data_IF_017731116010
#
_entry.id   IF_017731116010
#
_cell.length_a   1.000
_cell.length_b   1.000
_cell.length_c   1.000
_cell.angle_alpha   90.00
_cell.angle_beta   90.00
_cell.angle_gamma   90.00
#
_symmetry.space_group_name_H-M   'P 1'
#
loop_
_entity.id
_entity.type
_entity.pdbx_description
1 polymer ?
#
# COMPACT_ATOMS: atom_id res chain seq x y z
N UNK A 1 -4.84 1.05 -3.68
CA UNK A 1 -5.90 1.66 -3.73
C UNK A 1 -6.25 3.31 -3.81
N UNK A 2 -6.80 3.61 -4.70
CA UNK A 2 -6.87 5.73 -5.32
C UNK A 2 -8.31 5.73 -4.40
N UNK A 3 -7.78 6.75 -3.54
CA UNK A 3 -9.06 7.90 -2.78
C UNK A 3 -8.92 8.83 -3.93
N UNK A 4 -10.29 9.66 -4.12
CA UNK A 4 -10.21 10.72 -4.90
C UNK A 4 -11.93 11.61 -5.07
N UNK A 5 -12.41 10.52 -5.14
CA UNK A 5 -14.19 11.17 -5.11
C UNK A 5 -14.27 11.81 -4.12
N UNK A 6 -15.08 13.19 -4.63
CA UNK A 6 -15.04 14.09 -4.04
C UNK A 6 -14.07 15.12 -3.27
N UNK A 7 -12.60 14.96 -3.33
CA UNK A 7 -11.69 15.23 -2.48
C UNK A 7 -11.13 16.31 -4.05
N UNK A 8 -9.94 17.22 -3.05
CA UNK A 8 -9.24 18.28 -4.08
C UNK A 8 -8.21 17.54 -4.50
N UNK A 9 -7.66 16.18 -4.33
CA UNK A 9 -6.37 15.57 -5.35
C UNK A 9 -6.68 14.60 -5.18
N UNK A 10 -6.03 13.63 -5.88
CA UNK A 10 -6.10 12.34 -5.95
C UNK A 10 -4.64 11.58 -4.55
N UNK A 11 -5.34 10.38 -3.84
CA UNK A 11 -4.54 9.93 -3.05
C UNK A 11 -4.56 8.32 -2.91
N UNK A 12 -3.12 7.94 -2.83
CA UNK A 12 -2.91 6.31 -3.36
C UNK A 12 -2.75 6.08 -1.77
N UNK A 13 -3.60 4.71 -1.46
CA UNK A 13 -3.08 3.71 -0.21
C UNK A 13 -2.11 2.45 -1.07
N UNK A 14 -1.18 2.75 -0.44
CA UNK A 14 -0.47 1.49 -0.95
C UNK A 14 -0.12 0.16 0.29
N UNK A 15 -0.14 -0.98 0.04
CA UNK A 15 0.39 -2.36 0.85
C UNK A 15 1.38 -2.77 0.78
N UNK A 16 2.19 -3.47 1.26
CA UNK A 16 2.99 -4.26 0.52
C UNK A 16 2.51 -5.70 1.14
N UNK A 17 2.63 -6.73 -0.01
CA UNK A 17 2.21 -8.29 0.49
C UNK A 17 2.98 -8.64 1.28
N UNK A 18 2.50 -9.51 2.42
CA UNK A 18 2.43 -10.07 3.64
C UNK A 18 1.98 -11.25 3.59
N UNK A 19 2.93 -12.27 4.43
CA UNK A 19 2.42 -13.91 4.38
C UNK A 19 0.94 -13.65 5.05
N UNK A 20 0.22 -14.77 5.19
CA UNK A 20 -1.00 -14.79 5.36
C UNK A 20 -1.14 -15.86 6.72
N UNK A 21 -2.23 -15.67 7.60
CA UNK A 21 -2.08 -16.59 8.53
C UNK A 21 -2.94 -17.72 8.06
N UNK A 22 -2.78 -19.17 8.18
CA UNK A 22 -3.69 -19.88 7.44
C UNK A 22 -5.19 -20.66 8.07
N UNK A 23 -4.62 -20.13 9.74
CA UNK A 23 -6.28 -20.42 10.00
C UNK A 23 -7.23 -19.03 10.23
N UNK A 24 -6.59 -18.21 10.25
CA UNK A 24 -7.73 -16.99 10.51
C UNK A 24 -8.05 -16.15 9.26
N UNK A 25 -7.05 -16.30 7.88
CA UNK A 25 -6.82 -15.92 6.59
C UNK A 25 -6.43 -13.89 7.06
N UNK A 26 -5.68 -13.94 7.93
CA UNK A 26 -5.60 -12.35 8.49
C UNK A 26 -4.43 -12.30 7.81
N UNK A 27 -3.83 -11.31 7.25
CA UNK A 27 -2.27 -10.29 6.81
C UNK A 27 -1.64 -10.70 8.30
N UNK A 28 -0.33 -11.33 8.03
CA UNK A 28 0.62 -11.32 9.18
C UNK A 28 1.28 -9.97 8.81
N UNK A 29 2.45 -9.83 9.86
CA UNK A 29 3.15 -8.77 9.97
C UNK A 29 4.53 -8.75 9.07
N UNK A 30 4.62 -10.01 8.56
CA UNK A 30 5.94 -10.87 7.88
C UNK A 30 6.15 -10.21 6.59
N UNK A 31 6.88 -9.57 5.73
CA UNK A 31 6.88 -10.21 4.46
C UNK A 31 7.19 -10.90 4.00
N UNK A 32 6.33 -10.92 2.33
CA UNK A 32 6.33 -12.11 1.55
C UNK A 32 7.81 -12.18 0.98
N UNK A 33 8.33 -13.54 0.51
CA UNK A 33 9.72 -13.13 0.13
C UNK A 33 10.43 -11.92 -1.17
N UNK A 34 9.22 -12.21 -1.78
CA UNK A 34 9.49 -11.27 -3.31
C UNK A 34 9.80 -9.83 -2.76
N UNK A 35 8.75 -9.30 -1.52
CA UNK A 35 9.09 -7.87 -0.87
C UNK A 35 10.11 -7.91 -0.27
N UNK A 36 10.59 -8.61 0.13
CA UNK A 36 11.67 -8.93 1.39
C UNK A 36 13.24 -8.60 -0.15
N UNK A 37 13.47 -9.32 -0.84
CA UNK A 37 14.11 -9.64 -2.41
C UNK A 37 14.25 -7.83 -2.90
N UNK A 38 13.16 -8.07 -2.61
CA UNK A 38 12.78 -5.93 -3.15
C UNK A 38 13.89 -5.27 -2.58
N UNK A 39 13.06 -5.06 -0.88
CA UNK A 39 13.79 -4.69 -0.49
C UNK A 39 15.45 -4.24 0.40
N UNK A 40 15.78 -5.41 -0.04
CA UNK A 40 17.39 -5.78 -0.04
C UNK A 40 18.44 -5.05 -1.42
N UNK A 41 17.37 -5.05 -2.42
CA UNK A 41 18.12 -4.46 -3.43
C UNK A 41 17.95 -3.08 -3.26
N UNK A 42 17.23 -2.40 -2.57
CA UNK A 42 17.55 -0.95 -2.24
C UNK A 42 17.93 -0.94 -0.82
N UNK A 43 18.58 -1.90 -0.05
CA UNK A 43 19.62 -1.45 0.50
C UNK A 43 18.75 -1.40 1.93
N UNK A 44 17.92 -2.12 1.98
CA UNK A 44 16.54 -1.70 3.58
C UNK A 44 16.68 -3.33 3.81
N UNK A 45 16.73 -4.54 4.61
CA UNK A 45 16.80 -5.45 4.66
C UNK A 45 15.22 -6.05 5.43
N UNK A 46 14.28 -5.08 5.45
CA UNK A 46 13.28 -4.99 6.53
C UNK A 46 12.86 -6.33 6.29
N UNK A 47 11.98 -7.00 7.59
CA UNK A 47 11.18 -8.13 7.18
C UNK A 47 9.97 -8.66 7.28
N UNK A 48 9.25 -6.72 8.44
CA UNK A 48 8.08 -7.03 8.43
C UNK A 48 7.54 -5.81 8.34
N UNK A 49 5.97 -5.48 8.13
CA UNK A 49 5.58 -4.14 7.47
C UNK A 49 5.81 -3.18 8.52
N UNK A 50 6.01 -3.67 9.88
CA UNK A 50 6.17 -2.76 11.46
C UNK A 50 7.54 -2.03 10.88
N UNK A 51 8.36 -2.79 10.59
CA UNK A 51 9.90 -2.00 10.38
C UNK A 51 9.59 -1.22 9.70
N UNK A 52 9.31 -1.35 8.48
CA UNK A 52 9.54 -0.49 7.36
C UNK A 52 8.60 0.74 7.56
N UNK A 53 7.57 0.82 8.48
CA UNK A 53 6.79 2.15 9.50
C UNK A 53 7.64 2.40 10.00
N UNK A 54 8.03 1.97 11.01
CA UNK A 54 8.45 1.86 12.51
C UNK A 54 9.80 2.92 11.78
N UNK A 55 10.65 2.49 10.96
CA UNK A 55 12.29 3.24 10.84
C UNK A 55 11.76 4.82 10.28
N UNK A 56 10.31 5.29 10.05
CA UNK A 56 9.92 6.20 9.68
C UNK A 56 10.41 5.71 7.77
N UNK A 57 9.39 5.89 7.39
CA UNK A 57 9.27 5.44 5.93
C UNK A 57 10.86 5.74 5.31
N UNK A 58 12.07 4.66 5.23
CA UNK A 58 13.14 4.59 4.95
C UNK A 58 13.14 5.62 3.66
N UNK A 59 13.96 6.57 3.34
CA UNK A 59 13.93 7.41 2.51
C UNK A 59 14.22 7.09 1.20
N UNK A 60 14.97 5.93 1.25
CA UNK A 60 14.66 4.98 -0.12
C UNK A 60 13.71 4.16 -0.49
N UNK A 61 12.98 3.90 0.64
CA UNK A 61 11.55 3.28 0.10
C UNK A 61 10.82 4.26 -0.61
N UNK A 62 10.54 5.74 0.57
CA UNK A 62 9.77 6.34 -0.05
C UNK A 62 10.09 7.24 -1.35
N UNK A 63 11.22 7.37 -1.59
CA UNK A 63 11.60 7.65 -3.04
C UNK A 63 11.16 6.63 -3.96
N UNK A 64 11.55 5.27 -3.82
CA UNK A 64 11.57 4.14 -4.85
C UNK A 64 9.78 4.21 -4.69
N UNK A 65 9.10 4.26 -3.77
CA UNK A 65 7.49 4.62 -4.00
C UNK A 65 6.81 5.81 -4.81
N UNK A 66 7.78 7.11 -4.61
CA UNK A 66 7.28 8.83 -5.16
C UNK A 66 7.77 8.09 -6.58
N UNK A 67 9.14 7.66 -6.78
CA UNK A 67 9.56 7.68 -8.08
C UNK A 67 8.15 6.40 -9.24
N UNK A 68 7.83 5.39 -8.51
CA UNK A 68 6.68 4.94 -9.19
C UNK A 68 5.33 5.68 -9.20
N UNK A 69 4.97 6.57 -8.40
CA UNK A 69 3.71 7.39 -8.64
C UNK A 69 3.99 8.37 -9.58
N UNK A 70 5.69 9.12 -9.50
CA UNK A 70 5.77 9.82 -11.11
C UNK A 70 5.48 9.08 -12.12
N UNK A 71 6.26 8.16 -12.16
CA UNK A 71 6.10 7.72 -13.56
C UNK A 71 4.57 7.25 -14.27
N UNK A 72 3.56 6.73 -12.87
CA UNK A 72 2.12 6.77 -13.00
C UNK A 72 1.73 8.38 -13.17
N UNK A 73 2.03 9.13 -12.86
CA UNK A 73 1.10 10.55 -13.48
C UNK A 73 1.90 11.62 -14.65
N UNK A 74 3.37 10.73 -15.13
CA UNK A 74 3.06 10.88 -16.09
C UNK A 74 2.35 10.81 -17.65
N UNK A 75 1.82 9.51 -17.22
CA UNK A 75 0.45 9.04 -18.18
C UNK A 75 -0.67 10.03 -17.92
N UNK A 76 -1.12 10.86 -16.94
CA UNK A 76 -2.18 11.36 -16.06
C UNK A 76 -2.36 12.45 -17.56
N UNK A 77 -3.59 12.90 -18.11
CA UNK A 77 -4.38 13.56 -18.90
C UNK A 77 -4.16 15.19 -18.53
N UNK A 78 -4.20 14.91 -17.26
CA UNK A 78 -4.38 16.47 -16.77
C UNK A 78 -3.97 16.34 -14.95
N UNK A 79 -3.96 17.37 -14.58
CA UNK A 79 -4.00 17.82 -13.02
C UNK A 79 -4.44 16.91 -11.83
N UNK A 80 -6.05 17.18 -12.50
CA UNK A 80 -7.00 16.73 -11.71
C UNK A 80 -6.78 14.91 -11.89
N UNK A 81 -5.89 14.27 -12.52
CA UNK A 81 -5.59 12.85 -12.73
C UNK A 81 -4.72 12.12 -11.64
N UNK A 82 -3.32 13.45 -11.56
CA UNK A 82 -2.34 13.48 -11.10
C UNK A 82 -2.36 12.95 -9.37
N UNK A 83 -1.85 11.87 -9.13
CA UNK A 83 -1.56 11.53 -7.55
C UNK A 83 -0.70 12.34 -7.00
N UNK A 84 -1.37 13.27 -5.54
CA UNK A 84 -0.85 14.38 -5.34
C UNK A 84 -0.07 13.57 -3.89
N UNK A 85 -1.02 12.72 -3.08
CA UNK A 85 -0.88 11.90 -1.73
C UNK A 85 -0.79 10.44 -1.46
N UNK A 86 0.15 9.84 -1.27
CA UNK A 86 0.49 8.70 -0.79
C UNK A 86 0.82 7.99 0.71
N UNK A 87 -0.01 6.78 0.86
CA UNK A 87 -0.13 6.97 2.21
C UNK A 87 0.49 5.21 2.33
N UNK A 88 1.33 4.22 3.12
CA UNK A 88 1.49 3.06 3.35
C UNK A 88 0.64 2.61 4.67
N UNK A 89 0.43 1.36 4.34
CA UNK A 89 -1.37 0.83 5.44
C UNK A 89 0.00 -0.17 6.27
N UNK A 90 -0.56 -0.19 7.47
CA UNK A 90 0.53 -1.20 8.05
C UNK A 90 -0.18 -3.00 8.09
N UNK A 91 -0.95 -2.84 7.27
CA UNK A 91 -1.49 -4.71 7.17
C UNK A 91 -2.05 -3.99 5.31
N UNK A 92 -1.50 -5.53 5.03
CA UNK A 92 -2.77 -5.78 3.37
C UNK A 92 -4.35 -6.20 3.46
N UNK A 93 -4.65 -5.74 2.48
CA UNK A 93 -6.35 -5.78 2.48
C UNK A 93 -5.87 -7.38 2.51
N UNK A 94 -8.00 -7.77 3.47
CA UNK A 94 -7.81 -9.22 3.55
C UNK A 94 -9.35 -9.18 3.74
N UNK A 95 -9.97 -10.77 3.19
CA UNK A 95 -11.16 -10.96 3.42
C UNK A 95 -11.83 -11.03 5.19
N UNK A 96 -10.97 -11.37 6.05
CA UNK A 96 -10.45 -11.89 7.62
C UNK A 96 -11.19 -9.99 8.37
N UNK A 97 -10.07 -9.20 7.53
CA UNK A 97 -10.05 -7.93 8.15
C UNK A 97 -11.31 -6.88 7.02
N UNK A 98 -12.24 -7.24 6.31
CA UNK A 98 -12.99 -6.75 6.00
C UNK A 98 -12.81 -5.94 4.64
N UNK A 99 -11.92 -5.60 4.35
CA UNK A 99 -11.81 -4.43 3.35
C UNK A 99 -11.70 -5.67 2.01
N UNK A 100 -11.48 -6.79 1.81
CA UNK A 100 -11.92 -7.81 0.64
C UNK A 100 -13.17 -8.46 1.34
N UNK A 101 -14.24 -8.48 -0.20
CA UNK A 101 -15.14 -9.69 -0.12
C UNK A 101 -14.84 -10.91 -0.43
N UNK A 102 -15.48 -12.14 -0.24
CA UNK A 102 -15.20 -13.26 -0.77
C UNK A 102 -14.68 -13.52 -2.06
N UNK A 103 -15.10 -12.76 -3.06
CA UNK A 103 -14.64 -12.73 -4.17
C UNK A 103 -13.30 -12.00 -4.44
N UNK A 104 -12.41 -11.93 -3.39
CA UNK A 104 -11.37 -10.80 -3.39
C UNK A 104 -11.07 -9.25 -4.22
N UNK A 105 -12.83 -8.85 -4.53
CA UNK A 105 -13.00 -7.64 -4.54
C UNK A 105 -13.01 -6.90 -3.66
N UNK A 106 -11.99 -5.55 -3.87
CA UNK A 106 -12.37 -4.74 -2.77
C UNK A 106 -13.28 -3.76 -2.17
N UNK A 107 -14.16 -3.97 -1.36
CA UNK A 107 -14.74 -3.18 -0.69
C UNK A 107 -14.68 -1.67 -0.47
N UNK A 108 -15.00 -0.71 -1.53
CA UNK A 108 -14.35 -0.01 -1.74
C UNK A 108 -15.17 1.17 -0.35
N UNK A 109 -15.76 1.28 0.03
CA UNK A 109 -16.77 1.74 1.19
C UNK A 109 -16.13 1.60 2.32
N UNK A 110 -15.58 0.39 2.73
CA UNK A 110 -15.02 -0.51 4.27
C UNK A 110 -13.61 0.10 4.18
N UNK A 111 -12.96 0.50 2.72
CA UNK A 111 -11.54 1.14 2.74
C UNK A 111 -11.49 2.46 2.82
N UNK A 112 -12.23 3.28 2.38
CA UNK A 112 -12.96 4.41 2.49
C UNK A 112 -13.05 5.16 4.15
N UNK A 113 -14.15 4.22 4.49
CA UNK A 113 -14.55 4.55 5.82
C UNK A 113 -13.09 4.17 6.88
N UNK A 114 -11.96 3.41 6.71
CA UNK A 114 -11.39 2.68 7.60
C UNK A 114 -9.87 3.97 7.33
N UNK A 115 -9.90 4.61 6.31
CA UNK A 115 -8.98 5.05 5.63
C UNK A 115 -9.06 6.70 4.93
N UNK A 116 -9.76 7.21 4.61
CA UNK A 116 -10.53 8.21 3.53
C UNK A 116 -10.32 9.05 4.32
#
# INVERSE_FOLDING_TARGET
>A
FLVGDRKKFLSILLTFKSEIDNETGAPLDTLTPSVQEWLIQLGCPATTVTEILNAGPDSRILEALKKGIDRVNQQATSNAQRIQKLAVLPADFSVATGELGPTMKVKRRIVEQKYG
#
